data_IF_465252287981
#
_entry.id   IF_465252287981
#
_cell.length_a   1.000
_cell.length_b   1.000
_cell.length_c   1.000
_cell.angle_alpha   90.00
_cell.angle_beta   90.00
_cell.angle_gamma   90.00
#
_symmetry.space_group_name_H-M   'P 1'
#
loop_
_entity.id
_entity.type
_entity.pdbx_description
1 polymer ?
#
# COMPACT_ATOMS: atom_id res chain seq x y z
N UNK A 1 -23.91 -11.45 16.11
CA UNK A 1 -24.35 -10.67 15.29
C UNK A 1 -24.08 -8.99 14.66
N UNK A 2 -23.54 -8.17 13.89
CA UNK A 2 -24.03 -7.15 13.53
C UNK A 2 -24.90 -6.73 13.39
N UNK A 3 -25.47 -6.09 13.69
CA UNK A 3 -26.89 -5.13 13.23
C UNK A 3 -26.62 -5.16 11.28
N UNK A 4 -27.32 -5.39 10.71
CA UNK A 4 -27.66 -5.05 9.22
C UNK A 4 -27.68 -3.24 8.95
N UNK A 5 -28.07 -3.21 10.11
CA UNK A 5 -28.03 -1.44 10.09
C UNK A 5 -26.70 -0.64 10.55
N UNK A 6 -25.73 -1.22 10.87
CA UNK A 6 -24.31 -1.04 11.09
C UNK A 6 -23.25 -1.35 9.67
N UNK A 7 -23.47 -2.09 9.12
CA UNK A 7 -23.13 -2.63 7.70
C UNK A 7 -22.89 -1.45 6.56
N UNK A 8 -24.40 -1.06 7.30
CA UNK A 8 -24.58 0.20 6.07
C UNK A 8 -23.66 1.24 6.06
N UNK A 9 -23.17 1.60 7.45
CA UNK A 9 -22.34 2.72 7.51
C UNK A 9 -20.52 2.30 8.06
N UNK A 10 -20.51 0.86 7.94
CA UNK A 10 -18.93 0.75 8.16
C UNK A 10 -18.19 0.64 6.38
N UNK A 11 -17.37 1.82 6.21
CA UNK A 11 -16.49 1.35 5.14
C UNK A 11 -14.46 1.11 6.01
N UNK A 12 -14.22 0.31 5.37
CA UNK A 12 -12.55 -0.02 5.68
C UNK A 12 -11.88 0.86 5.42
N UNK A 13 -11.17 1.20 6.41
CA UNK A 13 -10.47 2.58 6.89
C UNK A 13 -8.68 1.70 6.77
N UNK A 14 -8.26 1.50 5.95
CA UNK A 14 -6.59 1.20 6.04
C UNK A 14 -5.72 2.81 5.64
N UNK A 15 -4.35 2.26 6.12
CA UNK A 15 -3.43 3.33 6.40
C UNK A 15 -2.23 2.60 6.55
N UNK A 16 -1.04 3.35 5.97
CA UNK A 16 0.44 2.55 5.76
C UNK A 16 0.98 3.45 7.13
N UNK A 17 1.34 2.17 8.06
CA UNK A 17 2.38 2.13 9.15
C UNK A 17 3.54 1.62 8.63
N UNK A 18 4.48 2.45 9.58
CA UNK A 18 6.19 1.83 9.37
C UNK A 18 6.71 1.66 10.81
N UNK A 19 7.39 0.44 10.62
CA UNK A 19 7.69 0.29 11.81
C UNK A 19 9.63 -0.44 11.72
N UNK A 20 10.07 0.29 12.56
CA UNK A 20 11.95 0.35 12.14
C UNK A 20 12.37 -0.70 12.87
N UNK A 21 12.39 -1.75 12.87
CA UNK A 21 12.67 -3.19 13.11
C UNK A 21 12.79 -4.05 11.97
N UNK A 22 13.31 -5.24 12.48
CA UNK A 22 13.25 -6.48 11.41
C UNK A 22 12.03 -7.50 11.30
N UNK A 23 11.98 -7.59 10.35
CA UNK A 23 10.21 -8.22 9.97
C UNK A 23 10.49 -9.88 11.03
N UNK A 24 11.77 -10.11 11.18
CA UNK A 24 12.04 -11.60 11.73
C UNK A 24 12.04 -11.51 13.04
N UNK A 25 12.04 -10.32 13.95
CA UNK A 25 11.92 -9.88 15.25
C UNK A 25 10.35 -9.59 15.84
N UNK A 26 8.83 -10.15 14.99
CA UNK A 26 7.73 -10.17 15.23
C UNK A 26 7.22 -11.64 15.48
N UNK A 27 8.49 -12.38 15.33
CA UNK A 27 8.48 -13.85 15.44
C UNK A 27 8.58 -13.76 17.61
N UNK A 28 9.21 -13.26 17.36
CA UNK A 28 9.84 -13.47 18.94
C UNK A 28 8.25 -12.44 19.66
N UNK A 29 8.75 -11.03 19.52
CA UNK A 29 7.58 -10.46 20.10
C UNK A 29 6.39 -9.70 18.94
N UNK A 30 5.52 -9.83 19.22
CA UNK A 30 4.54 -9.72 18.33
C UNK A 30 4.15 -7.99 18.92
N UNK A 31 4.46 -7.00 19.84
CA UNK A 31 4.33 -6.13 19.58
C UNK A 31 4.19 -5.01 19.07
N UNK A 32 3.82 -3.98 18.77
CA UNK A 32 3.80 -3.05 18.17
C UNK A 32 3.50 -1.92 18.48
N UNK A 33 4.48 -1.23 18.56
CA UNK A 33 5.49 0.01 19.37
C UNK A 33 5.54 0.95 18.06
N UNK A 34 5.72 2.18 18.41
CA UNK A 34 6.84 3.36 17.40
C UNK A 34 6.10 3.47 15.71
N UNK A 35 4.70 3.19 15.85
CA UNK A 35 4.17 3.18 14.21
C UNK A 35 4.86 4.43 13.95
N UNK A 36 5.05 4.69 12.96
CA UNK A 36 4.96 5.99 11.53
C UNK A 36 3.86 5.84 10.52
N UNK A 37 2.67 6.56 10.81
CA UNK A 37 1.77 6.57 10.04
C UNK A 37 1.83 7.36 8.83
N UNK A 38 1.81 7.38 7.70
CA UNK A 38 1.98 8.17 6.33
C UNK A 38 0.70 8.53 6.83
N UNK A 39 0.61 9.82 5.75
CA UNK A 39 -0.45 10.49 5.69
C UNK A 39 -1.69 10.09 5.79
N UNK A 40 -3.01 10.36 6.19
CA UNK A 40 -4.45 9.60 5.44
C UNK A 40 -4.54 10.23 4.84
N UNK A 41 -5.31 9.66 3.55
CA UNK A 41 -5.85 9.80 2.36
C UNK A 41 -7.57 10.71 2.67
N UNK A 42 -7.67 11.87 1.99
CA UNK A 42 -8.93 12.55 2.04
C UNK A 42 -9.98 11.13 2.48
N UNK A 43 -11.41 11.67 3.03
CA UNK A 43 -12.95 10.65 2.96
C UNK A 43 -12.49 10.45 1.67
N UNK A 44 -13.28 8.77 1.33
CA UNK A 44 -13.48 8.65 0.06
C UNK A 44 -12.63 7.50 -0.56
N UNK A 45 -11.61 7.09 0.35
CA UNK A 45 -10.48 5.94 0.04
C UNK A 45 -10.53 5.15 0.49
N UNK A 46 -9.33 4.47 0.22
CA UNK A 46 -8.11 4.16 1.51
C UNK A 46 -6.65 3.64 0.73
N UNK A 47 -5.54 3.47 1.62
CA UNK A 47 -4.10 2.99 1.16
C UNK A 47 -4.12 1.77 1.94
N UNK A 48 -3.90 0.66 1.06
CA UNK A 48 -3.43 -0.60 1.16
C UNK A 48 -2.43 -1.00 0.75
N UNK A 49 -2.29 -2.54 0.79
CA UNK A 49 -1.25 -3.38 0.72
C UNK A 49 0.01 -2.89 -0.30
N UNK A 50 0.97 -2.33 0.92
CA UNK A 50 2.30 -1.81 0.72
C UNK A 50 3.12 -2.64 0.94
N UNK A 51 4.10 -2.66 -0.34
CA UNK A 51 5.38 -3.33 -0.57
C UNK A 51 6.65 -2.10 -1.17
N UNK A 52 7.49 -2.02 -0.41
CA UNK A 52 8.32 -1.12 0.24
C UNK A 52 9.90 -1.82 -0.48
N UNK A 53 11.08 -0.87 -0.57
CA UNK A 53 12.56 -1.28 -0.70
C UNK A 53 13.00 0.20 -0.63
N UNK A 54 14.06 -0.06 0.00
CA UNK A 54 15.21 0.69 0.24
C UNK A 54 16.54 1.29 -1.03
N UNK A 55 16.38 2.21 -1.40
CA UNK A 55 17.56 2.95 -2.05
C UNK A 55 17.56 3.84 -2.34
N UNK A 56 19.18 4.05 -2.62
CA UNK A 56 19.63 5.24 -2.16
C UNK A 56 19.72 6.24 -0.43
N UNK A 57 19.24 5.37 0.17
CA UNK A 57 18.93 5.94 1.60
C UNK A 57 17.59 6.64 1.61
N UNK A 58 16.55 6.32 0.75
CA UNK A 58 15.00 6.10 0.55
C UNK A 58 14.17 5.50 0.91
N UNK A 59 13.18 5.26 1.35
CA UNK A 59 12.30 4.31 1.54
C UNK A 59 11.44 4.83 0.50
N UNK A 60 10.94 3.53 -0.77
CA UNK A 60 9.97 3.39 -1.76
C UNK A 60 9.60 2.90 -1.55
N UNK A 61 8.15 3.11 -1.19
CA UNK A 61 6.29 2.58 -1.21
C UNK A 61 5.35 2.55 -2.29
N UNK A 62 5.07 0.96 -2.65
CA UNK A 62 4.22 1.06 -3.29
C UNK A 62 2.75 0.39 -2.93
N UNK A 63 2.00 0.92 -3.14
CA UNK A 63 0.78 0.63 -2.51
C UNK A 63 -0.75 0.49 -3.09
N UNK A 64 -1.50 -0.14 -2.53
CA UNK A 64 -2.63 0.02 -3.14
C UNK A 64 -3.74 1.59 -3.13
N UNK A 65 -4.51 2.70 -4.22
CA UNK A 65 -4.82 3.53 -3.69
C UNK A 65 -6.36 3.19 -4.13
N UNK A 66 -7.43 2.97 -3.21
CA UNK A 66 -8.67 2.50 -3.38
C UNK A 66 -9.86 4.25 -3.26
N UNK A 67 -10.40 4.37 -4.36
CA UNK A 67 -11.40 5.00 -4.39
C UNK A 67 -12.81 4.58 -4.45
N UNK A 68 -13.69 5.08 -3.57
CA UNK A 68 -14.99 4.36 -3.45
C UNK A 68 -16.05 4.78 -4.30
N UNK A 69 -15.49 5.87 -4.88
CA UNK A 69 -16.84 6.54 -5.78
C UNK A 69 -16.52 5.81 -6.85
N UNK A 70 -15.70 5.31 -7.30
CA UNK A 70 -14.78 4.92 -8.65
C UNK A 70 -15.06 3.01 -8.50
N UNK A 71 -15.25 2.86 -7.20
CA UNK A 71 -15.55 1.40 -6.64
C UNK A 71 -14.02 0.58 -7.49
N UNK A 72 -12.29 1.31 -7.19
CA UNK A 72 -11.26 0.71 -8.22
C UNK A 72 -10.15 1.31 -7.05
N UNK A 73 -9.29 0.22 -7.61
CA UNK A 73 -8.18 0.80 -6.89
C UNK A 73 -6.85 1.03 -8.15
N UNK A 74 -5.99 1.87 -7.42
CA UNK A 74 -4.44 1.77 -8.45
C UNK A 74 -3.43 2.46 -8.06
N UNK A 75 -2.14 1.56 -8.37
CA UNK A 75 -0.79 1.93 -7.69
C UNK A 75 -0.62 3.57 -7.48
N UNK A 76 -0.10 3.86 -6.41
CA UNK A 76 0.71 4.56 -5.92
C UNK A 76 1.91 4.51 -5.60
N UNK A 77 2.64 5.43 -5.76
CA UNK A 77 4.11 5.31 -5.33
C UNK A 77 4.46 6.76 -4.30
N UNK A 78 5.23 6.18 -3.40
CA UNK A 78 5.41 6.98 -2.30
C UNK A 78 6.70 7.00 -1.79
N UNK A 79 8.10 8.41 -1.75
CA UNK A 79 8.81 8.22 -1.67
C UNK A 79 9.20 8.83 -0.07
N UNK A 80 9.63 8.19 1.15
CA UNK A 80 10.51 8.75 2.33
C UNK A 80 11.45 8.78 2.31
N UNK A 81 12.01 10.33 2.89
CA UNK A 81 13.42 10.40 3.70
C UNK A 81 13.63 9.12 5.04
N UNK A 82 14.63 8.98 5.59
CA UNK A 82 15.18 8.54 6.87
C UNK A 82 14.14 9.17 8.16
N UNK A 83 13.86 10.16 7.85
CA UNK A 83 13.50 10.91 8.94
C UNK A 83 11.53 10.89 8.78
N UNK A 84 11.05 10.05 7.72
CA UNK A 84 9.73 9.64 7.39
C UNK A 84 9.28 10.85 6.73
N UNK A 85 9.99 11.82 5.83
CA UNK A 85 9.25 12.55 5.48
C UNK A 85 8.77 12.62 3.99
N UNK A 86 7.59 13.03 3.14
CA UNK A 86 7.77 12.52 2.16
C UNK A 86 8.36 13.47 1.26
N UNK A 87 9.24 12.96 0.26
CA UNK A 87 9.80 13.48 -0.34
C UNK A 87 9.08 13.77 -1.86
N UNK A 88 8.40 12.63 -2.46
CA UNK A 88 7.21 12.92 -3.48
C UNK A 88 6.60 11.74 -3.84
N UNK A 89 5.07 11.90 -3.92
CA UNK A 89 4.27 10.96 -4.36
C UNK A 89 3.51 11.17 -5.71
N UNK A 90 2.92 9.82 -6.00
CA UNK A 90 2.02 9.83 -7.22
C UNK A 90 1.83 8.29 -7.70
N UNK A 91 1.28 8.74 -9.38
CA UNK A 91 0.34 7.21 -9.75
C UNK A 91 1.55 6.54 -9.62
N UNK A 92 1.60 5.37 -9.60
CA UNK A 92 2.74 4.66 -10.42
C UNK A 92 2.11 3.60 -11.53
N UNK A 93 0.81 2.97 -11.42
CA UNK A 93 0.06 2.88 -12.50
C UNK A 93 -1.34 2.48 -12.71
N UNK A 94 -2.12 2.87 -13.45
CA UNK A 94 -3.28 2.89 -13.40
C UNK A 94 -3.78 2.58 -14.39
N UNK A 95 -4.93 1.13 -14.72
CA UNK A 95 -5.54 1.11 -15.48
C UNK A 95 -6.93 1.20 -15.48
N UNK A 96 -7.50 0.56 -16.52
CA UNK A 96 -9.30 0.51 -16.39
C UNK A 96 -10.15 -0.60 -15.48
N UNK A 97 -9.24 -1.50 -15.14
CA UNK A 97 -9.47 -2.50 -13.88
C UNK A 97 -8.73 -1.86 -12.74
N UNK A 98 -9.31 -2.26 -11.91
CA UNK A 98 -9.07 -2.54 -10.35
C UNK A 98 -7.36 -3.26 -10.48
N UNK A 99 -6.23 -2.35 -9.69
CA UNK A 99 -5.24 -3.08 -9.17
C UNK A 99 -4.97 -3.14 -8.03
N UNK A 100 -4.83 -3.71 -7.35
CA UNK A 100 -4.14 -4.19 -6.11
C UNK A 100 -2.77 -4.73 -5.39
N UNK A 101 -2.18 -4.44 -4.54
CA UNK A 101 -1.06 -5.79 -4.41
C UNK A 101 0.16 -5.79 -4.98
N UNK A 102 0.65 -4.39 -5.27
CA UNK A 102 1.96 -4.25 -6.23
C UNK A 102 3.28 -5.13 -6.01
N UNK A 103 3.36 -6.35 -5.95
CA UNK A 103 4.52 -7.19 -5.52
C UNK A 103 5.49 -6.50 -6.30
N UNK A 104 6.41 -6.45 -5.06
CA UNK A 104 8.04 -5.93 -6.36
C UNK A 104 8.50 -6.88 -6.41
N UNK A 105 9.44 -7.30 -7.25
CA UNK A 105 10.58 -7.89 -7.19
C UNK A 105 11.98 -7.46 -8.22
N UNK A 106 13.16 -7.66 -7.77
CA UNK A 106 13.81 -7.11 -8.70
C UNK A 106 14.82 -8.83 -9.31
N UNK A 107 15.13 -8.08 -10.38
CA UNK A 107 15.88 -9.25 -11.30
C UNK A 107 16.50 -8.37 -12.38
N UNK A 108 18.31 -8.94 -11.97
CA UNK A 108 19.55 -8.30 -12.97
C UNK A 108 18.97 -6.70 -12.83
N UNK A 109 18.97 -6.27 -11.29
CA UNK A 109 18.94 -5.14 -11.28
C UNK A 109 17.86 -4.01 -11.92
N UNK A 110 16.63 -4.64 -12.31
CA UNK A 110 15.59 -4.31 -12.57
C UNK A 110 14.54 -4.27 -11.85
N UNK A 111 13.60 -3.30 -11.66
CA UNK A 111 12.44 -3.75 -10.08
C UNK A 111 11.21 -3.77 -11.46
N UNK A 112 10.42 -5.05 -11.24
CA UNK A 112 9.26 -5.39 -11.31
C UNK A 112 8.29 -5.17 -10.67
N UNK A 113 7.45 -4.77 -10.83
CA UNK A 113 5.84 -4.94 -10.26
C UNK A 113 4.75 -5.62 -11.10
N UNK A 114 4.26 -6.63 -10.26
CA UNK A 114 3.51 -7.13 -10.45
C UNK A 114 2.26 -7.11 -9.72
N UNK A 115 1.28 -6.66 -10.44
CA UNK A 115 0.01 -6.32 -9.19
C UNK A 115 -1.08 -7.55 -9.77
N UNK A 116 -2.07 -7.24 -8.68
CA UNK A 116 -3.25 -7.96 -8.85
C UNK A 116 -4.33 -7.55 -9.76
N UNK A 117 -4.54 -7.91 -10.76
CA UNK A 117 -5.93 -7.81 -11.44
C UNK A 117 -6.52 -9.00 -11.50
N UNK A 118 -7.02 -9.04 -10.72
CA UNK A 118 -8.24 -10.34 -10.95
C UNK A 118 -9.68 -10.48 -11.92
N UNK A 119 -9.84 -8.89 -12.31
CA UNK A 119 -10.77 -9.00 -13.87
C UNK A 119 -10.19 -9.14 -14.63
N UNK A 120 -9.19 -9.61 -15.04
CA UNK A 120 -8.13 -9.33 -16.36
C UNK A 120 -8.05 -10.97 -16.31
N UNK A 121 -7.97 -11.89 -15.40
CA UNK A 121 -7.14 -13.44 -15.57
C UNK A 121 -5.93 -13.46 -16.42
N UNK A 122 -5.25 -12.20 -16.15
CA UNK A 122 -3.89 -12.16 -16.55
C UNK A 122 -3.05 -11.81 -15.94
N UNK A 123 -1.75 -12.10 -15.80
CA UNK A 123 -0.65 -11.41 -14.99
C UNK A 123 -0.14 -10.68 -15.69
N UNK A 124 0.54 -9.10 -15.20
CA UNK A 124 1.42 -8.62 -16.02
C UNK A 124 2.18 -7.85 -15.10
N UNK A 125 3.66 -7.95 -16.16
CA UNK A 125 4.83 -7.52 -15.67
C UNK A 125 4.83 -5.92 -15.91
#
# INVERSE_FOLDING_TARGET
MIPIFAKLFQYEDWNIGIIERPIESFIEDQTVNDIKWLARRPRGGFTADPFGFWDNGRLHIYAEEFNFARNKGHLQHVVIDKNHRVLGEGIALSQDVHLSYPYIVEHQGVLYCIPEMSRNNKVVL
#
